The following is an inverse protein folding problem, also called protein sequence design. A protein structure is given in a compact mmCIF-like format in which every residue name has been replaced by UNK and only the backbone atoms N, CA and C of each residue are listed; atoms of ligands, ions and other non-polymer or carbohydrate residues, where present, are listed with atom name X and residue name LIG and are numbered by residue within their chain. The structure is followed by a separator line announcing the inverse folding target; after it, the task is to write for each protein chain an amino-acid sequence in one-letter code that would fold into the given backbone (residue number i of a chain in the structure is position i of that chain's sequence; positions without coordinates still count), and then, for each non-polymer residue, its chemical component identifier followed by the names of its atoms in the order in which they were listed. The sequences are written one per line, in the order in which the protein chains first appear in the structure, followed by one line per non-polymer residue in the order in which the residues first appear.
data_IF_418366047839
#
_entry.id   IF_418366047839
#
_cell.length_a   1.000
_cell.length_b   1.000
_cell.length_c   1.000
_cell.angle_alpha   90.00
_cell.angle_beta   90.00
_cell.angle_gamma   90.00
#
_symmetry.space_group_name_H-M   'P 1'
#
loop_
_entity.id
_entity.type
_entity.pdbx_description
1 polymer ?
#
# COMPACT_ATOMS: atom_id res chain seq x y z
N UNK A 1 -6.88 3.54 8.39
CA UNK A 1 -5.69 3.88 8.00
C UNK A 1 -5.24 3.32 6.56
N UNK A 2 -4.27 3.88 6.12
CA UNK A 2 -4.21 3.51 4.52
C UNK A 2 -3.55 1.90 4.68
N UNK A 3 -2.71 1.53 5.63
CA UNK A 3 -2.17 -0.11 6.07
C UNK A 3 -3.17 -0.86 6.01
N UNK A 4 -4.13 -0.54 5.99
CA UNK A 4 -5.61 -1.36 6.33
C UNK A 4 -6.38 -1.51 4.80
N UNK A 5 -5.78 -0.95 3.93
CA UNK A 5 -6.59 -0.93 2.57
C UNK A 5 -5.86 -1.54 1.81
N UNK A 6 -4.76 -2.00 2.16
CA UNK A 6 -4.15 -2.95 1.02
C UNK A 6 -4.38 -4.35 1.29
N UNK A 7 -4.73 -4.97 2.13
CA UNK A 7 -4.80 -6.33 2.45
C UNK A 7 -6.57 -6.21 2.41
N UNK A 8 -7.80 -5.71 2.47
CA UNK A 8 -8.78 -5.26 2.00
C UNK A 8 -8.97 -5.42 0.41
N UNK A 9 -8.21 -4.31 -0.03
CA UNK A 9 -8.29 -4.16 -1.47
C UNK A 9 -7.89 -5.31 -2.04
N UNK A 10 -6.82 -6.37 -1.86
CA UNK A 10 -6.27 -7.75 -2.13
C UNK A 10 -7.54 -8.82 -2.35
N UNK A 11 -7.59 -9.03 -0.78
CA UNK A 11 -9.23 -9.91 -0.95
C UNK A 11 -9.92 -9.55 -2.42
N UNK A 12 -10.57 -8.28 -1.96
CA UNK A 12 -11.33 -7.57 -3.47
C UNK A 12 -11.44 -8.21 -4.96
N UNK A 13 -10.29 -8.04 -5.24
CA UNK A 13 -9.52 -8.38 -6.40
C UNK A 13 -9.22 -9.99 -6.72
N UNK A 14 -9.44 -10.91 -5.84
CA UNK A 14 -8.97 -11.77 -6.01
C UNK A 14 -10.36 -12.69 -5.30
N UNK A 15 -11.45 -11.72 -5.16
CA UNK A 15 -12.95 -12.59 -5.27
C UNK A 15 -13.33 -13.06 -4.12
N UNK A 16 -12.29 -13.38 -2.94
CA UNK A 16 -12.33 -14.34 -2.19
C UNK A 16 -13.60 -13.29 -0.55
N UNK A 17 -14.29 -13.92 -0.38
CA UNK A 17 -15.42 -13.44 0.98
C UNK A 17 -14.80 -13.54 1.61
N UNK A 18 -15.18 -12.47 2.73
CA UNK A 18 -14.61 -11.96 4.23
C UNK A 18 -15.43 -11.01 5.18
N UNK A 19 -15.27 -11.07 6.29
CA UNK A 19 -15.95 -10.07 7.02
C UNK A 19 -15.00 -9.15 7.92
N UNK A 20 -15.50 -8.02 8.28
CA UNK A 20 -14.93 -7.04 8.52
C UNK A 20 -14.95 -6.82 9.73
N UNK A 21 -14.55 -6.43 11.18
CA UNK A 21 -14.63 -5.96 11.92
C UNK A 21 -14.00 -4.78 12.04
N UNK A 22 -14.69 -3.84 12.41
CA UNK A 22 -14.03 -2.71 13.08
C UNK A 22 -13.74 -2.37 14.43
N UNK A 23 -11.90 -2.08 14.49
CA UNK A 23 -11.43 -1.89 15.65
C UNK A 23 -11.23 -0.01 15.99
N UNK A 24 -11.84 0.34 17.53
CA UNK A 24 -11.32 1.94 17.79
C UNK A 24 -10.02 1.30 17.82
N UNK A 25 -8.87 2.36 17.62
CA UNK A 25 -7.63 1.86 18.12
C UNK A 25 -7.79 2.80 19.44
N UNK A 26 -7.84 3.87 19.68
CA UNK A 26 -8.34 4.83 20.49
C UNK A 26 -8.91 4.40 21.97
N UNK A 27 -9.37 3.24 21.87
CA UNK A 27 -9.76 2.38 22.61
C UNK A 27 -10.10 1.05 22.59
N UNK A 28 -9.17 0.29 21.96
CA UNK A 28 -9.54 -0.92 21.79
C UNK A 28 -10.10 -2.28 22.58
N UNK A 29 -10.95 -2.54 22.10
CA UNK A 29 -11.32 -4.08 23.15
C UNK A 29 -10.61 -5.25 23.19
N UNK A 30 -11.43 -5.59 24.05
CA UNK A 30 -10.31 -6.73 24.91
C UNK A 30 -10.39 -8.06 23.97
N UNK A 31 -10.88 -8.47 23.13
CA UNK A 31 -11.06 -9.55 22.15
C UNK A 31 -10.07 -9.18 21.25
N UNK A 32 -10.24 -7.69 20.54
CA UNK A 32 -8.57 -7.55 19.92
C UNK A 32 -7.70 -7.53 20.20
N UNK A 33 -7.05 -7.00 21.61
CA UNK A 33 -5.90 -6.97 22.22
C UNK A 33 -5.22 -8.51 22.48
N UNK A 34 -6.06 -9.61 22.82
CA UNK A 34 -5.88 -10.68 22.56
C UNK A 34 -5.63 -11.65 21.37
N UNK A 35 -6.03 -10.97 20.37
CA UNK A 35 -5.58 -11.63 19.03
C UNK A 35 -4.33 -11.07 18.39
N UNK A 36 -4.23 -9.67 18.70
CA UNK A 36 -3.18 -8.93 17.86
C UNK A 36 -2.17 -8.34 18.51
N UNK A 37 -0.88 -9.34 18.60
CA UNK A 37 0.50 -9.34 19.00
C UNK A 37 0.58 -8.05 19.17
N UNK A 38 0.63 -7.18 18.12
CA UNK A 38 1.28 -5.94 17.89
C UNK A 38 0.41 -4.74 18.36
N UNK A 39 -0.44 -5.18 18.77
CA UNK A 39 -2.06 -3.78 19.27
C UNK A 39 -2.49 -3.41 17.48
N UNK A 40 -2.08 -3.71 16.32
CA UNK A 40 -2.17 -2.79 15.13
C UNK A 40 -3.07 -3.75 13.95
N UNK A 41 -3.63 -3.08 13.08
CA UNK A 41 -4.51 -3.18 12.29
C UNK A 41 -3.57 -3.25 10.50
N UNK A 42 -4.04 -3.73 9.97
CA UNK A 42 -4.77 -5.00 9.59
C UNK A 42 -4.54 -6.34 10.09
N UNK A 43 -5.00 -6.90 11.07
CA UNK A 43 -5.18 -8.28 11.01
C UNK A 43 -5.99 -8.79 10.34
N UNK A 44 -5.87 -10.56 9.90
CA UNK A 44 -6.53 -11.27 9.63
C UNK A 44 -6.51 -12.51 10.04
N UNK A 45 -8.02 -13.10 10.23
CA UNK A 45 -8.32 -14.58 11.37
C UNK A 45 -8.52 -16.06 9.87
N UNK A 46 -7.81 -16.31 10.18
CA UNK A 46 -7.81 -17.90 9.46
C UNK A 46 -8.50 -18.79 10.38
N UNK A 47 -9.83 -19.02 10.62
CA UNK A 47 -10.13 -20.04 11.46
C UNK A 47 -9.67 -20.04 13.09
N UNK A 48 -8.78 -20.64 13.38
CA UNK A 48 -8.08 -19.87 14.89
C UNK A 48 -6.17 -19.41 14.73
N UNK A 49 -6.38 -19.06 13.33
CA UNK A 49 -4.46 -18.63 13.38
C UNK A 49 -4.97 -16.81 13.26
N UNK A 50 -4.09 -16.48 13.54
CA UNK A 50 -3.78 -14.43 13.45
C UNK A 50 -2.63 -14.42 13.06
N UNK A 51 -3.03 -13.09 11.23
CA UNK A 51 -1.91 -13.17 10.94
C UNK A 51 -1.96 -11.87 10.53
N UNK A 52 -0.63 -11.17 10.72
CA UNK A 52 -0.66 -9.68 10.58
C UNK A 52 0.39 -8.86 9.96
N UNK A 53 0.38 -7.56 9.61
CA UNK A 53 1.08 -7.06 8.74
C UNK A 53 0.59 -7.45 7.27
N UNK A 54 0.10 -6.29 6.47
CA UNK A 54 -0.72 -5.89 5.41
C UNK A 54 -0.04 -6.15 4.31
N UNK A 55 1.57 -6.58 3.85
CA UNK A 55 2.12 -7.89 3.21
C UNK A 55 2.40 -8.59 3.40
N UNK A 56 1.95 -9.28 4.72
CA UNK A 56 2.28 -10.61 4.69
C UNK A 56 1.05 -11.31 4.75
N UNK A 57 0.22 -10.45 4.95
CA UNK A 57 -1.62 -11.19 4.48
C UNK A 57 -1.92 -10.99 3.04
N UNK A 58 -1.26 -10.85 2.56
CA UNK A 58 -1.02 -10.31 0.64
C UNK A 58 -0.21 -11.25 0.13
N UNK A 59 0.63 -11.91 0.70
CA UNK A 59 1.47 -12.84 0.74
C UNK A 59 1.00 -13.90 0.95
N UNK A 60 0.19 -14.32 1.93
CA UNK A 60 -0.47 -15.57 2.50
C UNK A 60 -1.53 -15.67 1.74
N UNK A 61 -2.67 -14.45 1.21
CA UNK A 61 -3.25 -14.94 -0.20
C UNK A 61 -3.02 -14.82 -1.37
N UNK A 62 -2.14 -14.75 -1.75
CA UNK A 62 -0.61 -15.02 -2.79
C UNK A 62 -0.93 -16.17 -2.65
N UNK A 63 -0.49 -17.17 -1.85
CA UNK A 63 -0.38 -18.33 -1.33
C UNK A 63 -1.36 -19.48 -1.40
N UNK A 64 -2.65 -19.34 -0.60
CA UNK A 64 -3.81 -19.91 -0.41
C UNK A 64 -4.69 -20.10 -1.17
N UNK A 65 -5.08 -19.10 -1.86
CA UNK A 65 -6.09 -18.60 -2.98
C UNK A 65 -5.38 -18.57 -4.44
N UNK A 66 -6.71 -19.15 -5.60
CA UNK A 66 -6.20 -19.42 -7.07
C UNK A 66 -6.05 -17.46 -7.75
N UNK A 67 -5.98 -17.28 -8.34
CA UNK A 67 -6.19 -15.96 -9.23
C UNK A 67 -4.91 -15.35 -8.61
N UNK A 68 -3.41 -15.65 -8.84
CA UNK A 68 -2.22 -15.16 -8.82
C UNK A 68 -2.48 -13.80 -9.28
N UNK A 69 -1.83 -12.49 -8.40
CA UNK A 69 -1.58 -11.52 -8.80
C UNK A 69 -0.09 -11.07 -8.85
N UNK A 70 0.89 -12.05 -8.40
CA UNK A 70 1.89 -11.83 -8.77
C UNK A 70 2.79 -12.94 -10.25
N UNK A 71 3.65 -12.35 -10.43
CA UNK A 71 3.94 -13.04 -11.91
C UNK A 71 4.29 -14.33 -10.89
N UNK A 72 4.20 -15.56 -12.18
CA UNK A 72 4.53 -17.21 -12.36
C UNK A 72 6.38 -17.05 -11.93
N UNK A 73 7.10 -16.25 -12.77
CA UNK A 73 8.39 -16.21 -12.53
C UNK A 73 8.90 -15.89 -11.38
N UNK A 74 9.69 -16.66 -10.82
CA UNK A 74 10.30 -16.51 -9.61
C UNK A 74 11.39 -14.99 -9.48
N UNK A 75 12.07 -14.66 -10.60
CA UNK A 75 12.63 -13.63 -10.77
C UNK A 75 11.99 -12.11 -10.41
N UNK A 76 11.21 -12.28 -11.55
CA UNK A 76 9.97 -10.74 -11.78
C UNK A 76 8.79 -10.94 -10.27
N UNK A 77 8.58 -12.14 -9.79
CA UNK A 77 8.16 -11.87 -8.16
C UNK A 77 9.11 -11.61 -7.28
N UNK A 78 10.46 -11.75 -7.00
CA UNK A 78 10.73 -11.32 -6.48
C UNK A 78 11.27 -9.56 -6.40
N UNK A 79 11.57 -9.29 -7.64
CA UNK A 79 11.64 -7.88 -8.48
C UNK A 79 10.43 -7.17 -7.46
N UNK A 80 8.83 -7.66 -7.89
CA UNK A 80 7.46 -7.24 -6.80
C UNK A 80 7.42 -6.90 -5.85
N UNK A 81 8.22 -8.08 -5.24
CA UNK A 81 8.51 -8.04 -3.29
C UNK A 81 9.38 -6.78 -3.56
N UNK A 82 10.26 -6.53 -4.21
CA UNK A 82 11.34 -5.72 -3.78
C UNK A 82 10.33 -3.96 -3.78
N UNK A 83 9.50 -3.92 -4.95
CA UNK A 83 8.69 -2.76 -4.56
C UNK A 83 7.74 -2.24 -4.06
N UNK A 84 7.22 -3.92 -3.43
CA UNK A 84 6.25 -3.38 -2.20
C UNK A 84 6.86 -3.17 -0.92
N UNK A 85 8.16 -3.57 -0.67
CA UNK A 85 8.77 -3.08 0.18
C UNK A 85 9.31 -1.58 0.28
N UNK A 86 9.52 -1.06 -1.03
CA UNK A 86 9.97 0.07 -1.16
C UNK A 86 8.90 0.85 -1.15
N UNK A 87 7.36 0.93 -1.53
CA UNK A 87 5.97 1.17 -1.68
C UNK A 87 5.17 1.21 -0.03
N UNK A 88 6.10 0.08 0.88
CA UNK A 88 5.96 0.39 2.57
C UNK A 88 6.50 1.81 2.86
N UNK A 89 7.74 1.87 2.18
CA UNK A 89 8.59 3.32 2.89
C UNK A 89 7.57 4.74 2.60
N UNK A 90 7.20 4.24 1.03
CA UNK A 90 6.62 5.46 0.34
C UNK A 90 5.34 6.24 1.19
N UNK A 91 4.49 4.82 1.63
CA UNK A 91 3.40 5.17 2.02
C UNK A 91 3.46 5.61 3.45
N UNK A 92 4.53 5.18 4.30
CA UNK A 92 4.96 6.23 5.52
C UNK A 92 5.49 7.65 5.55
N UNK A 93 6.32 8.15 4.18
CA UNK A 93 6.85 9.35 3.77
C UNK A 93 5.65 9.96 3.78
N UNK A 94 4.39 9.74 2.63
CA UNK A 94 3.70 10.43 2.22
C UNK A 94 2.56 10.48 3.66
N UNK A 95 2.22 9.91 4.63
CA UNK A 95 1.69 9.93 5.50
C UNK A 95 2.59 11.34 6.48
N UNK A 96 3.86 11.19 6.18
CA UNK A 96 4.74 11.94 7.24
C UNK A 96 4.48 13.54 6.94
N UNK A 97 4.50 13.85 5.45
CA UNK A 97 4.05 15.35 5.21
C UNK A 97 2.71 15.74 5.13
N UNK A 98 2.05 14.66 5.46
CA UNK A 98 0.64 15.69 6.43
C UNK A 98 0.93 15.72 7.71
N UNK A 99 1.92 15.26 8.71
CA UNK A 99 1.70 15.96 10.12
C UNK A 99 3.53 16.94 10.19
N UNK A 100 4.00 17.58 9.24
CA UNK A 100 4.50 18.41 9.24
C UNK A 100 4.03 20.09 9.99
N UNK A 101 4.64 20.67 10.42
CA UNK A 101 3.80 21.73 11.25
C UNK A 101 4.75 23.07 10.34
N UNK A 102 5.96 22.81 10.02
CA UNK A 102 7.30 23.61 9.65
C UNK A 102 7.07 23.64 7.92
N UNK A 103 6.84 24.91 7.26
CA UNK A 103 7.01 24.97 5.74
C UNK A 103 7.98 24.22 4.70
N UNK A 104 9.33 24.01 5.49
CA UNK A 104 10.41 24.07 5.40
C UNK A 104 10.36 22.32 5.56
N UNK A 105 10.27 21.95 6.39
CA UNK A 105 10.55 20.29 6.78
C UNK A 105 9.24 19.44 5.63
N UNK A 106 7.88 20.46 4.94
CA UNK A 106 7.23 20.02 4.39
C UNK A 106 7.55 19.95 2.72
N UNK A 107 8.13 20.85 2.41
CA UNK A 107 8.94 20.85 1.06
C UNK A 107 9.80 19.93 0.74
N UNK A 108 10.89 19.71 2.30
CA UNK A 108 11.65 18.97 2.09
C UNK A 108 11.12 17.04 2.00
N UNK A 109 10.37 17.14 2.81
CA UNK A 109 9.36 15.64 2.86
C UNK A 109 8.62 15.11 1.34
N UNK A 110 8.54 16.62 0.97
CA UNK A 110 8.12 16.45 -0.41
C UNK A 110 8.97 16.26 -1.43
N UNK A 111 9.96 16.66 -1.26
CA UNK A 111 11.02 16.58 -2.59
C UNK A 111 11.56 14.84 -2.25
N UNK A 112 11.90 14.49 -0.97
CA UNK A 112 11.69 13.28 -0.67
C UNK A 112 11.17 11.95 -1.31
N UNK A 113 9.71 12.51 -0.94
CA UNK A 113 9.02 11.72 -1.79
C UNK A 113 8.96 11.51 -3.28
N UNK A 114 9.06 12.94 -3.65
CA UNK A 114 9.38 13.19 -5.53
C UNK A 114 10.65 11.95 -6.19
N UNK A 115 11.91 11.77 -5.24
CA UNK A 115 12.52 11.04 -5.54
C UNK A 115 12.60 9.71 -5.26
N UNK A 116 11.57 9.06 -5.31
CA UNK A 116 10.74 7.78 -5.02
C UNK A 116 10.35 7.59 -5.98
N UNK A 117 9.33 9.13 -6.55
CA UNK A 117 8.49 8.57 -7.85
C UNK A 117 9.06 8.70 -8.78
N UNK A 118 10.35 9.71 -9.15
CA UNK A 118 12.06 9.57 -9.88
C UNK A 118 12.14 7.69 -10.01
N UNK A 119 12.01 7.27 -8.92
CA UNK A 119 12.65 5.58 -8.57
C UNK A 119 11.22 4.57 -9.63
N UNK A 120 9.82 5.16 -9.48
CA UNK A 120 8.94 4.72 -9.92
C UNK A 120 8.54 4.64 -11.23
N UNK A 121 8.93 5.88 -11.28
CA UNK A 121 8.80 6.51 -13.22
C UNK A 121 9.64 5.73 -13.80
N UNK A 122 10.52 5.48 -13.71
CA UNK A 122 11.71 4.31 -14.45
C UNK A 122 11.55 2.86 -14.46
N UNK A 123 10.81 2.24 -13.95
CA UNK A 123 10.52 0.97 -13.57
C UNK A 123 9.35 1.00 -13.65
N UNK A 124 7.94 1.85 -13.86
CA UNK A 124 6.49 1.78 -14.25
C UNK A 124 6.61 1.70 -15.80
N UNK A 125 5.99 0.35 -16.05
CA UNK A 125 5.98 0.20 -17.43
C UNK A 125 4.49 0.74 -18.03
N UNK A 126 3.98 1.10 -17.09
CA UNK A 126 2.33 1.92 -17.58
C UNK A 126 1.35 0.97 -18.36
N UNK A 127 0.17 1.07 -18.20
CA UNK A 127 -0.37 1.99 -17.07
C UNK A 127 -0.22 1.26 -15.09
N UNK A 128 0.01 -0.18 -15.30
CA UNK A 128 0.40 -0.76 -14.48
C UNK A 128 2.03 -1.07 -14.13
N UNK A 129 2.79 -1.00 -12.73
CA UNK A 129 4.05 -1.71 -12.66
C UNK A 129 4.22 -2.92 -13.95
N UNK A 130 3.68 -3.80 -13.93
CA UNK A 130 3.77 -4.86 -14.99
C UNK A 130 3.31 -4.77 -16.21
N UNK A 131 3.01 -3.49 -16.82
CA UNK A 131 2.39 -3.10 -17.77
C UNK A 131 1.10 -2.99 -17.94
N UNK A 132 0.45 -4.21 -18.60
CA UNK A 132 -0.94 -3.66 -18.86
C UNK A 132 -2.01 -4.33 -17.70
N UNK A 133 -1.56 -5.67 -17.14
CA UNK A 133 -2.24 -6.10 -16.02
C UNK A 133 -1.78 -5.83 -14.36
N UNK A 134 -3.14 -5.34 -14.41
CA UNK A 134 -2.71 -5.20 -12.95
C UNK A 134 -2.01 -6.09 -11.44
N UNK A 135 -1.56 -5.68 -10.82
CA UNK A 135 -0.38 -7.12 -9.80
C UNK A 135 -0.59 -6.65 -8.75
N UNK A 136 0.00 -7.38 -7.56
CA UNK A 136 -0.02 -7.28 -6.15
C UNK A 136 1.22 -5.97 -5.54
N UNK A 137 1.76 -5.77 -6.70
CA UNK A 137 2.61 -4.44 -6.51
C UNK A 137 1.99 -3.41 -6.84
N UNK A 138 1.27 -2.98 -7.63
CA UNK A 138 -0.19 -2.11 -7.93
C UNK A 138 -0.86 -1.64 -6.82
N UNK A 139 -1.31 -2.92 -6.06
CA UNK A 139 -2.23 -2.84 -5.00
C UNK A 139 -1.80 -2.64 -3.90
N UNK A 140 -0.10 -2.50 -3.50
CA UNK A 140 0.32 -2.24 -2.59
C UNK A 140 0.47 -0.39 -2.20
N UNK A 141 0.81 0.00 -3.70
CA UNK A 141 0.98 1.43 -4.11
C UNK A 141 -0.52 2.33 -3.57
N UNK A 142 -1.23 1.20 -4.04
CA UNK A 142 -2.71 2.12 -4.06
C UNK A 142 -3.24 3.02 -3.41
N UNK A 143 -2.86 2.31 -1.92
CA UNK A 143 -3.12 3.28 -0.61
C UNK A 143 -2.71 4.79 -0.52
N UNK A 144 -1.51 4.47 -0.71
CA UNK A 144 -1.05 5.74 -1.06
C UNK A 144 -1.16 7.10 -2.29
N UNK A 145 -1.16 6.33 -3.41
CA UNK A 145 -1.87 7.18 -4.57
C UNK A 145 -2.94 7.78 -4.31
N UNK A 146 -4.24 6.88 -3.69
CA UNK A 146 -5.77 7.38 -3.20
C UNK A 146 -5.42 9.07 -2.69
N UNK A 147 -4.61 8.46 -1.49
CA UNK A 147 -4.21 9.33 -0.11
C UNK A 147 -3.48 10.67 -0.73
N UNK A 148 -2.79 10.54 -1.71
CA UNK A 148 -2.36 11.51 -2.35
C UNK A 148 -2.63 12.13 -3.25
N UNK A 149 -3.48 11.46 -4.18
CA UNK A 149 -4.76 12.13 -5.59
C UNK A 149 -5.70 13.21 -4.28
N UNK A 150 -6.36 12.61 -3.13
CA UNK A 150 -7.04 13.27 -2.37
C UNK A 150 -6.37 14.58 -2.29
N UNK A 151 -5.33 14.41 -1.64
CA UNK A 151 -4.16 15.74 -0.99
C UNK A 151 -4.41 16.72 -2.38
N UNK A 152 -3.74 16.19 -3.29
CA UNK A 152 -3.87 16.83 -4.44
C UNK A 152 -4.64 17.89 -5.34
N UNK A 153 -6.15 16.71 -5.34
CA UNK A 153 -7.29 17.34 -5.61
C UNK A 153 -7.91 19.07 -4.92
N UNK A 154 -7.40 18.88 -4.11
CA UNK A 154 -7.47 20.00 -2.64
C UNK A 154 -6.68 21.14 -2.48
N UNK A 155 -4.71 20.73 -2.85
CA UNK A 155 -4.26 21.60 -3.54
C UNK A 155 -3.29 20.91 -4.26
N UNK A 156 -2.93 21.23 -5.65
CA UNK A 156 -2.27 20.84 -6.65
C UNK A 156 -0.91 20.67 -6.54
N UNK A 157 -0.25 20.49 -5.29
CA UNK A 157 1.27 20.52 -5.48
C UNK A 157 1.94 19.13 -5.10
N UNK A 158 1.24 18.03 -5.37
CA UNK A 158 2.02 16.60 -5.06
C UNK A 158 2.40 16.07 -5.91
N UNK A 159 1.66 16.27 -7.55
CA UNK A 159 2.14 15.47 -8.44
C UNK A 159 2.70 16.57 -9.84
N UNK A 160 4.01 16.47 -10.74
CA UNK A 160 3.97 17.21 -11.78
C UNK A 160 3.82 15.98 -13.04
N UNK A 161 3.40 16.90 -14.06
CA UNK A 161 2.61 16.26 -15.04
C UNK A 161 4.23 15.81 -15.84
N UNK A 162 4.97 16.45 -15.70
CA UNK A 162 6.75 16.59 -16.41
C UNK A 162 7.51 15.94 -15.52
N UNK A 163 7.49 15.73 -13.67
CA UNK A 163 8.17 14.51 -13.40
C UNK A 163 7.64 13.47 -13.33
N UNK A 164 6.40 13.43 -13.41
CA UNK A 164 5.31 12.17 -12.84
C UNK A 164 4.67 11.63 -14.03
N UNK A 165 4.95 11.76 -15.27
CA UNK A 165 3.85 11.19 -16.61
C UNK A 165 3.36 9.80 -16.93
N UNK A 166 4.05 8.72 -15.67
CA UNK A 166 3.17 7.15 -16.22
C UNK A 166 2.84 7.72 -14.99
N UNK A 167 2.88 7.90 -13.74
CA UNK A 167 2.34 7.14 -12.11
C UNK A 167 0.91 8.45 -12.32
N UNK A 168 1.03 9.57 -13.19
CA UNK A 168 -0.60 10.19 -13.23
C UNK A 168 -1.45 9.63 -14.47
N UNK A 169 -1.55 8.26 -15.30
CA UNK A 169 -2.14 8.09 -16.32
C UNK A 169 -2.58 7.09 -15.76
#
# INVERSE_FOLDING_TARGET
MPVRKKAEVTLRFKGIEYEIEYVDLAKPPEWFLNMSPLKKVPILQVGKHIIFESSVICEYLEEAYSNKLHPNDPVLRAMNRSWIEFGNSCLWDSFYITVKNEREEFYQSMEDLHIKFDQIEKILKAPFFNGKRISLVDISFSPMFQFLTYINDLEPIIFSEVRDPKIIT
#
